data_IF_495610671432
#
_entry.id   IF_495610671432
#
_cell.length_a   1.000
_cell.length_b   1.000
_cell.length_c   1.000
_cell.angle_alpha   90.00
_cell.angle_beta   90.00
_cell.angle_gamma   90.00
#
_symmetry.space_group_name_H-M   'P 1'
#
loop_
_entity.id
_entity.type
_entity.pdbx_description
1 polymer ?
#
# COMPACT_ATOMS: atom_id res chain seq x y z
N UNK A 1 6.10 0.43 -16.45
CA UNK A 1 6.26 1.63 -15.17
C UNK A 1 5.45 2.89 -15.04
N UNK A 2 5.33 3.23 -13.82
CA UNK A 2 4.48 4.03 -13.79
C UNK A 2 4.52 5.76 -14.40
N UNK A 3 3.59 6.16 -14.80
CA UNK A 3 3.69 7.53 -15.42
C UNK A 3 3.10 8.58 -14.27
N UNK A 4 2.44 8.23 -13.49
CA UNK A 4 2.19 9.41 -12.41
C UNK A 4 1.18 8.85 -11.25
N UNK A 5 1.78 9.56 -10.56
CA UNK A 5 0.78 9.44 -8.78
C UNK A 5 -0.54 10.00 -8.96
N UNK A 6 -1.95 9.19 -8.67
CA UNK A 6 -3.27 9.72 -8.89
C UNK A 6 -3.78 9.89 -7.87
N UNK A 7 -3.68 10.92 -7.22
CA UNK A 7 -4.53 11.13 -5.67
C UNK A 7 -5.66 11.33 -5.71
N UNK A 8 -5.99 11.21 -5.01
CA UNK A 8 -7.89 10.95 -4.09
C UNK A 8 -7.96 11.73 -3.48
N UNK A 9 -8.98 12.74 -3.90
CA UNK A 9 -9.70 13.44 -2.55
C UNK A 9 -11.19 13.69 -2.50
N UNK A 10 -11.81 13.21 -1.28
CA UNK A 10 -13.37 13.64 -1.63
C UNK A 10 -13.36 15.37 -0.70
N UNK A 11 -12.47 15.80 -0.31
CA UNK A 11 -12.45 16.86 0.08
C UNK A 11 -12.94 16.84 2.19
N UNK A 12 -12.90 15.67 2.70
CA UNK A 12 -12.89 15.64 3.92
C UNK A 12 -11.78 15.59 4.99
N UNK A 13 -11.62 15.56 5.69
CA UNK A 13 -10.06 16.05 6.61
C UNK A 13 -9.17 14.58 6.51
N UNK A 14 -10.36 13.42 6.30
CA UNK A 14 -9.58 12.31 6.15
C UNK A 14 -8.54 11.43 4.97
N UNK A 15 -9.35 12.54 3.86
CA UNK A 15 -8.50 12.26 2.27
C UNK A 15 -7.32 13.07 2.70
N UNK A 16 -6.90 14.02 3.72
CA UNK A 16 -5.46 14.63 3.33
C UNK A 16 -4.52 13.54 3.13
N UNK A 17 -4.18 12.77 4.27
CA UNK A 17 -3.13 11.86 4.18
C UNK A 17 -2.62 11.06 3.29
N UNK A 18 -3.50 11.26 1.71
CA UNK A 18 -2.87 10.80 0.42
C UNK A 18 -2.72 11.89 -0.27
N UNK A 19 -2.78 13.06 -0.22
CA UNK A 19 -2.33 14.08 -0.38
C UNK A 19 -0.97 14.19 -0.48
N UNK A 20 -0.98 13.96 1.03
CA UNK A 20 0.66 14.71 2.06
C UNK A 20 1.54 13.55 1.16
N UNK A 21 1.23 12.20 1.34
CA UNK A 21 2.00 11.10 1.72
C UNK A 21 2.08 10.71 -0.23
N UNK A 22 0.89 10.69 -1.12
CA UNK A 22 1.08 10.56 -2.19
C UNK A 22 2.07 11.58 -3.34
N UNK A 23 1.98 13.05 -2.63
CA UNK A 23 2.92 14.50 -2.65
C UNK A 23 4.58 13.71 -2.73
N UNK A 24 4.78 13.50 -1.13
CA UNK A 24 5.83 12.63 -0.88
C UNK A 24 6.26 11.67 -1.77
N UNK A 25 5.58 10.83 -1.70
CA UNK A 25 5.60 9.42 -2.86
C UNK A 25 6.23 9.99 -4.35
N UNK A 26 5.34 10.76 -5.46
CA UNK A 26 5.46 11.53 -6.29
C UNK A 26 6.83 12.26 -6.43
N UNK A 27 7.77 12.97 -5.30
CA UNK A 27 8.89 13.74 -5.47
C UNK A 27 9.80 12.79 -5.21
N UNK A 28 9.72 11.74 -4.36
CA UNK A 28 10.47 10.48 -4.26
C UNK A 28 11.06 9.62 -5.52
N UNK A 29 9.78 9.38 -6.41
CA UNK A 29 10.17 8.67 -7.63
C UNK A 29 10.11 9.52 -8.75
N UNK A 30 10.30 10.74 -8.51
CA UNK A 30 10.48 11.55 -9.82
C UNK A 30 9.15 11.74 -10.54
N UNK A 31 8.32 11.12 -10.44
CA UNK A 31 6.30 11.41 -11.12
C UNK A 31 5.80 12.63 -10.71
N UNK A 32 4.60 13.04 -12.10
CA UNK A 32 4.15 13.92 -11.17
C UNK A 32 3.05 13.79 -11.12
N UNK A 33 2.12 14.63 -11.03
CA UNK A 33 0.91 14.21 -9.64
C UNK A 33 -0.57 14.46 -10.86
N UNK A 34 -1.54 13.68 -10.78
CA UNK A 34 -2.70 13.52 -10.77
C UNK A 34 -3.68 13.73 -9.64
N UNK A 35 -4.40 15.17 -9.25
CA UNK A 35 -5.13 15.49 -8.17
C UNK A 35 -6.39 15.11 -8.71
N UNK A 36 -7.47 13.93 -8.17
CA UNK A 36 -8.80 13.49 -8.31
C UNK A 36 -9.48 13.97 -7.31
N UNK A 37 -10.06 14.78 -7.83
CA UNK A 37 -11.59 15.69 -6.67
C UNK A 37 -12.72 14.85 -6.86
N UNK A 38 -13.05 14.08 -5.88
CA UNK A 38 -14.75 13.19 -6.55
C UNK A 38 -15.80 13.70 -5.47
N UNK A 39 -16.57 14.15 -6.17
CA UNK A 39 -17.92 15.17 -5.55
C UNK A 39 -18.86 13.81 -5.35
N UNK A 40 -19.33 13.03 -4.18
CA UNK A 40 -20.31 12.71 -4.02
C UNK A 40 -21.65 13.56 -4.01
N UNK A 41 -23.06 13.48 -3.96
CA UNK A 41 -24.15 14.00 -4.25
C UNK A 41 -24.25 14.49 -2.83
N UNK A 42 -24.12 15.42 -2.13
CA UNK A 42 -24.61 16.09 -1.16
C UNK A 42 -25.89 16.48 -1.11
N UNK A 43 -26.69 16.00 -0.30
CA UNK A 43 -28.23 16.56 -0.21
C UNK A 43 -28.30 17.98 -1.01
N UNK A 44 -29.26 18.10 -1.75
CA UNK A 44 -29.84 19.48 -2.39
C UNK A 44 -30.12 20.87 -1.44
N UNK A 45 -30.20 19.96 0.14
CA UNK A 45 -30.68 20.84 1.44
C UNK A 45 -29.49 21.50 1.90
N UNK A 46 -28.23 21.12 1.78
CA UNK A 46 -27.14 21.60 2.16
C UNK A 46 -26.56 22.80 1.69
N UNK A 47 -26.85 24.19 1.88
CA UNK A 47 -27.06 24.97 0.78
C UNK A 47 -25.63 25.90 1.61
N UNK A 48 -25.52 25.36 2.98
CA UNK A 48 -24.13 26.01 3.59
C UNK A 48 -22.88 25.33 4.00
N UNK A 49 -22.82 23.93 3.16
CA UNK A 49 -21.94 22.82 3.12
C UNK A 49 -20.66 23.82 2.71
N UNK A 50 -19.90 24.57 3.40
CA UNK A 50 -18.22 24.93 2.76
C UNK A 50 -17.33 24.08 1.65
N UNK A 51 -17.42 24.67 0.41
CA UNK A 51 -16.86 23.32 -0.43
C UNK A 51 -15.80 22.35 -0.23
N UNK A 52 -15.65 21.80 0.52
CA UNK A 52 -14.32 20.89 1.38
C UNK A 52 -13.76 20.54 0.22
N UNK A 53 -13.84 20.45 -1.05
CA UNK A 53 -12.94 20.13 -2.09
C UNK A 53 -12.38 21.10 -2.34
N UNK A 54 -12.58 22.86 -2.65
CA UNK A 54 -11.64 24.08 -2.82
C UNK A 54 -10.85 23.87 -1.41
N UNK A 55 -11.23 24.30 -0.13
CA UNK A 55 -9.81 24.16 0.65
C UNK A 55 -9.09 22.96 0.64
N UNK A 56 -9.42 21.53 -0.05
CA UNK A 56 -8.70 20.38 -0.08
C UNK A 56 -7.61 20.67 -1.57
N UNK A 57 -7.92 21.62 -2.30
CA UNK A 57 -7.70 21.27 -3.80
C UNK A 57 -6.49 22.72 -3.21
N UNK A 58 -6.85 23.88 -2.36
CA UNK A 58 -6.01 24.75 -2.30
C UNK A 58 -4.32 24.46 -1.38
N UNK A 59 -4.89 24.04 -0.42
CA UNK A 59 -3.64 22.99 0.29
C UNK A 59 -2.93 22.24 -0.51
N UNK A 60 -4.01 21.11 -1.53
CA UNK A 60 -2.64 19.94 -2.28
C UNK A 60 -1.89 21.06 -2.95
N UNK A 61 -2.70 22.13 -3.73
CA UNK A 61 -1.58 22.98 -4.81
C UNK A 61 -0.59 23.52 -3.96
N UNK A 62 -0.62 24.37 -3.12
CA UNK A 62 -0.13 24.88 -2.42
C UNK A 62 1.49 23.86 -1.68
N UNK A 63 0.61 22.50 -1.67
CA UNK A 63 2.01 21.98 -1.40
C UNK A 63 2.38 20.89 -2.56
N UNK A 64 1.97 20.86 -3.32
CA UNK A 64 2.66 20.68 -5.14
C UNK A 64 3.64 21.98 -5.14
N UNK A 65 3.52 22.89 -5.61
CA UNK A 65 4.34 24.03 -5.50
C UNK A 65 5.32 24.36 -4.90
N UNK A 66 4.87 24.32 -3.54
CA UNK A 66 6.45 24.64 -2.85
C UNK A 66 7.48 23.28 -2.83
N UNK A 67 6.77 21.65 -3.47
CA UNK A 67 8.05 20.87 -3.94
C UNK A 67 8.50 20.90 -5.45
N UNK A 68 8.03 22.03 -6.00
CA UNK A 68 8.35 22.25 -7.57
C UNK A 68 7.60 20.95 -8.27
N UNK A 69 6.32 20.03 -8.27
CA UNK A 69 5.66 18.87 -8.56
C UNK A 69 4.96 19.45 -9.91
N UNK A 70 5.37 18.88 -11.23
CA UNK A 70 4.28 19.15 -12.27
C UNK A 70 2.98 18.28 -11.72
N UNK A 71 1.66 19.25 -12.08
CA UNK A 71 0.33 18.44 -11.48
C UNK A 71 -0.49 18.79 -12.75
N UNK A 72 -1.73 18.38 -12.63
CA UNK A 72 -3.19 18.05 -12.86
C UNK A 72 -4.19 18.06 -12.02
N UNK A 73 -5.21 18.81 -12.09
CA UNK A 73 -6.31 18.83 -11.01
C UNK A 73 -7.40 18.31 -12.06
N UNK A 74 -8.50 17.36 -11.86
CA UNK A 74 -9.63 17.26 -12.11
C UNK A 74 -10.34 16.74 -10.78
N UNK A 75 -11.68 17.26 -11.20
CA UNK A 75 -12.82 16.83 -10.33
C UNK A 75 -14.24 16.03 -11.50
N UNK A 76 -14.79 15.08 -10.42
CA UNK A 76 -15.59 13.98 -10.70
C UNK A 76 -16.86 13.76 -9.71
N UNK A 77 -18.17 13.97 -10.73
CA UNK A 77 -19.19 13.77 -9.94
C UNK A 77 -19.29 12.30 -9.59
N UNK A 78 -19.79 11.39 -8.43
CA UNK A 78 -20.35 10.32 -8.63
C UNK A 78 -19.74 9.93 -7.28
N UNK A 79 -19.69 8.50 -7.41
CA UNK A 79 -19.44 7.60 -6.02
C UNK A 79 -17.71 7.46 -6.55
N UNK A 80 -17.16 7.39 -5.64
CA UNK A 80 -15.63 7.45 -5.41
C UNK A 80 -15.19 6.01 -5.80
N UNK A 81 -16.16 4.58 -5.33
CA UNK A 81 -15.72 3.67 -5.86
C UNK A 81 -16.10 3.33 -7.17
N UNK A 82 -16.84 3.94 -7.87
CA UNK A 82 -16.79 3.89 -9.09
C UNK A 82 -15.81 4.31 -10.47
N UNK A 83 -15.88 5.31 -9.57
CA UNK A 83 -14.33 6.65 -10.33
C UNK A 83 -13.63 6.88 -10.32
N UNK A 84 -13.26 6.48 -9.36
CA UNK A 84 -11.52 5.99 -9.29
C UNK A 84 -11.09 4.94 -9.84
N UNK A 85 -11.49 3.28 -10.16
CA UNK A 85 -10.93 2.53 -10.89
C UNK A 85 -11.13 2.87 -12.53
N UNK A 86 -12.18 3.46 -12.43
CA UNK A 86 -11.89 3.73 -14.41
C UNK A 86 -10.77 4.84 -14.54
N UNK A 87 -11.01 6.15 -13.78
CA UNK A 87 -9.42 6.91 -13.59
C UNK A 87 -8.78 6.89 -13.69
N UNK A 88 -7.91 5.64 -12.84
CA UNK A 88 -6.74 5.00 -12.87
C UNK A 88 -6.52 4.33 -13.60
N UNK A 89 -7.10 3.19 -14.91
CA UNK A 89 -7.19 2.59 -15.70
C UNK A 89 -7.19 3.21 -17.39
N UNK A 90 -6.78 4.55 -16.94
CA UNK A 90 -6.86 5.70 -18.25
C UNK A 90 -5.26 5.73 -18.18
N UNK A 91 -4.38 5.50 -17.45
CA UNK A 91 -3.09 5.88 -17.30
C UNK A 91 -2.18 4.26 -16.65
N UNK A 92 -0.65 4.09 -16.73
CA UNK A 92 -0.17 3.62 -15.63
C UNK A 92 0.26 4.52 -14.44
N UNK A 93 -0.54 4.74 -13.47
CA UNK A 93 -0.67 5.05 -12.67
C UNK A 93 -0.40 4.08 -10.87
N UNK A 94 0.43 5.07 -10.07
CA UNK A 94 0.10 4.74 -8.84
C UNK A 94 -1.14 5.48 -7.77
N UNK A 95 -1.92 4.60 -7.52
CA UNK A 95 -3.28 4.90 -6.91
C UNK A 95 -2.72 5.52 -5.67
N UNK A 96 -2.98 6.98 -4.85
CA UNK A 96 -2.89 7.24 -3.80
C UNK A 96 -4.43 7.13 -3.06
N UNK A 97 -4.71 6.50 -1.78
CA UNK A 97 -6.10 6.23 -1.70
C UNK A 97 -5.98 6.78 0.52
N UNK A 98 -6.79 7.42 0.39
CA UNK A 98 -7.17 7.45 2.03
C UNK A 98 -9.02 7.17 2.28
N UNK A 99 -8.80 6.68 3.56
CA UNK A 99 -10.44 6.97 4.08
C UNK A 99 -10.75 8.05 3.64
N UNK A 100 -12.12 7.93 3.13
CA UNK A 100 -12.57 9.07 2.56
C UNK A 100 -14.41 9.45 3.04
N UNK A 101 -13.65 9.46 4.62
CA UNK A 101 -14.61 10.17 5.41
C UNK A 101 -16.19 10.36 4.96
N UNK A 102 -16.36 8.36 5.65
CA UNK A 102 -18.30 8.13 5.35
C UNK A 102 -18.97 8.46 6.80
N UNK A 103 -20.61 8.76 6.37
CA UNK A 103 -21.39 9.56 7.66
C UNK A 103 -21.25 8.72 8.82
N UNK A 104 -21.36 8.77 9.56
CA UNK A 104 -21.25 8.40 11.44
C UNK A 104 -21.94 6.82 11.65
N UNK A 105 -22.69 6.72 10.73
CA UNK A 105 -24.31 5.37 10.99
C UNK A 105 -23.52 4.41 10.09
N UNK A 106 -22.36 4.46 8.95
CA UNK A 106 -21.93 3.53 8.21
C UNK A 106 -20.46 3.31 8.69
N UNK A 107 -19.84 4.12 9.74
CA UNK A 107 -18.19 4.08 9.91
C UNK A 107 -18.15 2.96 10.52
N UNK A 108 -18.79 2.31 11.17
CA UNK A 108 -18.56 0.20 12.04
C UNK A 108 -18.20 -0.28 10.11
N UNK A 109 -18.16 0.12 9.36
CA UNK A 109 -17.84 -0.74 8.15
C UNK A 109 -16.72 -0.15 7.18
N UNK A 110 -15.75 0.65 8.06
CA UNK A 110 -14.22 0.98 7.29
C UNK A 110 -13.91 0.39 6.74
N UNK A 111 -14.02 -1.17 6.77
CA UNK A 111 -13.22 -2.51 6.00
C UNK A 111 -13.89 -2.41 4.42
N UNK A 112 -15.03 -2.09 4.20
CA UNK A 112 -16.02 -2.44 2.63
C UNK A 112 -15.54 -1.46 2.02
N UNK A 113 -14.98 -0.08 1.89
CA UNK A 113 -14.66 0.77 0.69
C UNK A 113 -13.01 0.29 0.65
N UNK A 114 -12.23 0.17 1.70
CA UNK A 114 -10.94 -0.12 0.86
C UNK A 114 -10.70 -1.85 0.14
N UNK A 115 -11.84 -2.17 0.64
CA UNK A 115 -11.71 -3.81 -0.29
C UNK A 115 -12.55 -3.42 -1.65
N UNK A 116 -13.76 -2.64 -1.70
CA UNK A 116 -13.89 -2.13 -2.82
C UNK A 116 -13.06 -1.85 -3.73
N UNK A 117 -12.17 -0.68 -3.55
CA UNK A 117 -10.68 -0.22 -4.31
C UNK A 117 -9.84 -1.34 -4.24
N UNK A 118 -9.33 -2.20 -3.19
CA UNK A 118 -8.45 -3.03 -3.67
C UNK A 118 -9.19 -4.26 -4.60
N UNK A 119 -10.15 -4.70 -4.60
CA UNK A 119 -10.78 -5.55 -5.80
C UNK A 119 -10.74 -5.13 -7.33
N UNK A 120 -11.15 -3.74 -7.05
CA UNK A 120 -11.63 -2.68 -8.68
C UNK A 120 -10.46 -2.06 -9.18
N UNK A 121 -9.11 -1.97 -8.44
CA UNK A 121 -8.09 -0.95 -8.92
C UNK A 121 -6.87 -2.18 -9.40
N UNK A 122 -6.30 -2.37 -10.55
CA UNK A 122 -5.60 -3.27 -10.64
C UNK A 122 -3.66 -2.54 -10.85
N UNK A 123 -3.85 -1.12 -10.56
CA UNK A 123 -2.53 -0.36 -10.03
C UNK A 123 -1.99 -0.72 -9.38
N UNK A 124 -0.93 -0.58 -8.85
CA UNK A 124 -0.19 0.00 -7.79
C UNK A 124 -0.93 0.84 -6.64
N UNK A 125 -1.26 0.57 -5.36
CA UNK A 125 -2.21 1.62 -4.48
C UNK A 125 -1.56 1.82 -3.02
N UNK A 126 -1.24 3.03 -3.35
CA UNK A 126 -0.44 3.19 -1.81
C UNK A 126 -1.64 4.20 -0.99
N UNK A 127 -2.25 3.30 -0.03
CA UNK A 127 -3.35 3.42 0.94
C UNK A 127 -2.59 4.54 2.56
N UNK A 128 -2.93 5.27 2.69
CA UNK A 128 -2.53 6.31 3.18
C UNK A 128 -3.72 6.45 4.85
N UNK A 129 -3.54 5.75 5.19
CA UNK A 129 -4.98 6.23 6.69
C UNK A 129 -4.39 7.81 7.24
N UNK A 130 -3.08 7.51 7.74
CA UNK A 130 -2.51 8.84 8.52
C UNK A 130 -1.17 9.24 7.87
N UNK A 131 -0.33 10.66 7.78
CA UNK A 131 0.48 10.77 7.36
C UNK A 131 1.82 10.07 7.99
N UNK A 132 2.77 9.73 7.34
CA UNK A 132 4.45 9.00 8.19
C UNK A 132 4.96 9.76 7.59
N UNK A 133 5.85 11.05 7.06
CA UNK A 133 7.10 11.69 6.83
C UNK A 133 7.44 11.65 7.70
N UNK A 134 8.82 12.07 7.47
CA UNK A 134 9.91 11.49 6.28
C UNK A 134 9.68 9.54 6.99
N UNK A 135 9.59 8.87 5.30
CA UNK A 135 9.72 7.77 5.96
C UNK A 135 11.24 7.00 6.09
N UNK A 136 11.80 6.51 7.15
CA UNK A 136 12.73 6.34 7.09
C UNK A 136 12.88 4.46 7.74
N UNK A 137 11.91 4.03 7.64
CA UNK A 137 11.28 2.52 7.79
C UNK A 137 10.47 1.59 7.06
N UNK A 138 11.30 1.23 5.89
CA UNK A 138 10.08 0.21 5.43
C UNK A 138 10.08 -1.11 5.68
N UNK A 139 8.95 -1.78 5.84
CA UNK A 139 8.88 -3.37 6.35
C UNK A 139 7.84 -3.35 4.73
N UNK A 140 8.41 -4.93 4.19
CA UNK A 140 8.63 -5.19 2.95
C UNK A 140 8.30 -7.10 3.23
N UNK A 141 6.71 -7.22 3.05
CA UNK A 141 6.05 -8.32 3.57
C UNK A 141 6.45 -9.76 2.15
N UNK A 142 6.89 -10.59 1.89
CA UNK A 142 7.62 -11.39 1.13
C UNK A 142 6.71 -12.68 1.46
N UNK A 143 5.73 -12.89 0.40
CA UNK A 143 5.12 -14.70 0.53
C UNK A 143 5.49 -15.65 -0.12
N UNK A 144 7.40 -15.48 -0.82
CA UNK A 144 7.94 -16.54 -0.89
C UNK A 144 6.98 -17.60 -2.07
N UNK A 145 5.81 -16.73 -2.89
CA UNK A 145 5.56 -17.20 -4.36
C UNK A 145 5.64 -16.64 -5.29
N UNK A 146 6.25 -15.52 -5.03
CA UNK A 146 6.81 -14.51 -6.44
C UNK A 146 5.27 -13.68 -6.63
N UNK A 147 4.24 -13.23 -6.33
CA UNK A 147 2.89 -12.43 -6.14
C UNK A 147 3.82 -11.01 -5.51
N UNK A 148 4.90 -11.07 -4.95
CA UNK A 148 5.28 -10.36 -4.11
C UNK A 148 6.03 -9.47 -5.03
N UNK A 149 6.73 -9.54 -5.87
CA UNK A 149 7.99 -8.76 -6.92
C UNK A 149 7.59 -7.61 -7.56
N UNK A 150 6.34 -7.22 -8.09
CA UNK A 150 6.32 -5.89 -8.01
C UNK A 150 6.35 -4.89 -6.69
N UNK A 151 5.54 -5.37 -5.95
CA UNK A 151 5.87 -4.39 -4.59
C UNK A 151 6.74 -3.84 -4.03
N UNK A 152 7.83 -5.24 -4.09
CA UNK A 152 9.14 -5.25 -3.56
C UNK A 152 9.88 -4.62 -4.53
N UNK A 153 9.86 -4.07 -5.79
CA UNK A 153 10.42 -3.52 -6.99
C UNK A 153 9.83 -2.26 -6.48
N UNK A 154 8.79 -1.74 -6.37
CA UNK A 154 8.82 -0.27 -6.28
C UNK A 154 9.21 -0.07 -4.38
N UNK A 155 8.89 -1.03 -3.10
CA UNK A 155 9.56 -0.53 -2.23
C UNK A 155 11.23 0.00 -2.26
N UNK A 156 11.75 -0.93 -3.18
CA UNK A 156 13.33 -0.78 -3.02
C UNK A 156 13.37 0.50 -3.70
N UNK A 157 12.49 1.08 -4.69
CA UNK A 157 12.87 2.19 -5.42
C UNK A 157 12.77 3.25 -4.72
N UNK A 158 11.65 3.66 -4.01
CA UNK A 158 11.18 4.44 -2.48
C UNK A 158 12.08 3.57 -1.49
N UNK A 159 12.79 3.30 -0.93
CA UNK A 159 13.65 3.23 -0.25
C UNK A 159 14.80 3.36 -0.28
N UNK A 160 15.74 3.43 -1.92
CA UNK A 160 16.56 4.18 -2.37
C UNK A 160 16.05 5.84 -2.39
N UNK A 161 15.13 6.09 -2.96
CA UNK A 161 14.97 7.60 -3.16
C UNK A 161 14.66 8.80 -2.20
N UNK A 162 14.60 7.82 -0.73
CA UNK A 162 14.29 8.48 0.76
C UNK A 162 15.76 7.80 1.54
N UNK A 163 16.61 6.77 0.97
CA UNK A 163 17.54 6.65 1.91
C UNK A 163 16.91 5.95 3.11
N UNK A 164 15.79 5.03 2.96
CA UNK A 164 15.08 4.27 4.33
C UNK A 164 15.70 3.16 4.32
N UNK A 165 15.92 2.45 5.52
CA UNK A 165 16.30 1.48 5.70
C UNK A 165 15.15 0.10 5.44
N UNK A 166 15.27 -1.44 4.29
CA UNK A 166 14.28 -1.55 4.48
C UNK A 166 14.10 -3.36 5.49
N UNK A 167 13.28 -3.83 5.99
CA UNK A 167 13.45 -4.84 6.59
C UNK A 167 12.35 -5.73 5.50
N UNK A 168 12.74 -7.06 5.27
CA UNK A 168 12.42 -8.23 4.49
C UNK A 168 11.45 -8.90 5.38
N UNK A 169 10.28 -8.93 5.69
CA UNK A 169 9.35 -10.06 6.57
C UNK A 169 9.08 -10.65 6.19
N UNK A 170 8.57 -12.18 6.52
CA UNK A 170 8.42 -13.61 6.08
C UNK A 170 7.42 -14.31 7.34
N UNK A 171 6.36 -14.51 6.75
CA UNK A 171 5.71 -15.01 8.18
C UNK A 171 5.61 -16.92 7.57
N UNK A 172 5.72 -17.40 8.74
CA UNK A 172 5.42 -19.10 8.34
C UNK A 172 4.14 -18.95 9.75
N UNK A 173 3.17 -19.45 8.58
CA UNK A 173 1.65 -19.67 9.17
C UNK A 173 1.40 -21.13 10.02
N UNK A 174 0.82 -21.37 10.98
CA UNK A 174 0.71 -22.57 12.00
C UNK A 174 0.72 -23.58 10.95
N UNK A 175 1.41 -24.11 10.34
CA UNK A 175 1.57 -25.37 10.11
C UNK A 175 0.68 -26.48 10.16
N UNK A 176 -0.97 -27.04 9.61
CA UNK A 176 -2.01 -28.01 10.34
C UNK A 176 -1.51 -29.20 9.53
N UNK A 177 -0.25 -29.68 8.52
CA UNK A 177 0.04 -30.55 8.02
C UNK A 177 1.36 -30.83 7.87
N UNK A 178 2.00 -32.48 8.56
CA UNK A 178 3.42 -32.88 8.29
C UNK A 178 3.36 -32.83 7.24
N UNK A 179 4.28 -32.17 6.68
CA UNK A 179 5.10 -32.03 4.85
C UNK A 179 6.58 -31.96 5.41
N UNK A 180 7.51 -32.66 4.91
CA UNK A 180 8.95 -32.25 4.66
C UNK A 180 9.34 -30.73 4.72
N UNK A 181 9.07 -30.54 3.88
CA UNK A 181 9.30 -29.16 3.52
C UNK A 181 9.38 -27.67 5.27
N UNK A 182 7.87 -28.03 5.45
CA UNK A 182 7.11 -27.09 6.24
C UNK A 182 7.92 -27.73 7.59
N UNK A 183 8.54 -28.78 7.68
CA UNK A 183 9.23 -29.51 8.57
C UNK A 183 10.63 -28.41 8.70
N UNK A 184 11.21 -28.60 7.92
CA UNK A 184 12.82 -27.94 7.07
C UNK A 184 12.38 -26.43 7.72
N UNK A 185 11.34 -25.61 7.24
CA UNK A 185 10.89 -24.40 7.72
C UNK A 185 10.68 -24.06 8.74
N UNK A 186 10.48 -24.79 9.66
CA UNK A 186 9.74 -25.14 11.58
C UNK A 186 11.46 -25.35 11.92
N UNK A 187 12.17 -25.91 11.28
CA UNK A 187 13.28 -26.12 12.36
C UNK A 187 14.20 -25.53 12.34
N UNK A 188 14.07 -24.07 10.81
CA UNK A 188 15.58 -23.33 10.74
C UNK A 188 14.83 -22.24 10.36
N UNK A 189 13.86 -21.68 11.08
CA UNK A 189 13.21 -20.42 10.62
C UNK A 189 13.72 -19.11 10.74
N UNK A 190 14.81 -19.07 12.58
CA UNK A 190 15.91 -18.05 12.66
C UNK A 190 16.93 -17.98 11.35
N UNK A 191 17.12 -19.01 10.49
CA UNK A 191 18.01 -18.79 9.51
C UNK A 191 17.58 -18.95 8.16
N UNK A 192 16.38 -19.18 7.94
CA UNK A 192 15.58 -19.29 6.42
C UNK A 192 16.23 -18.97 6.01
N UNK A 193 17.00 -17.61 5.71
CA UNK A 193 18.09 -17.23 4.58
C UNK A 193 18.42 -18.03 4.09
N UNK A 194 18.99 -19.57 4.98
CA UNK A 194 20.52 -19.95 4.87
C UNK A 194 19.81 -21.67 4.10
N UNK A 195 18.52 -21.84 3.99
CA UNK A 195 17.91 -23.10 3.57
C UNK A 195 17.53 -23.15 2.40
N UNK A 196 17.84 -24.14 2.01
CA UNK A 196 17.96 -23.91 0.15
C UNK A 196 15.78 -24.97 0.18
N UNK A 197 15.13 -23.72 0.79
CA UNK A 197 13.95 -23.85 0.61
C UNK A 197 13.76 -22.47 -0.61
N UNK A 198 12.50 -22.72 -1.12
CA UNK A 198 11.76 -21.56 -2.41
C UNK A 198 11.83 -19.94 -1.44
N UNK A 199 11.21 -19.91 -0.12
CA UNK A 199 11.17 -19.19 0.43
C UNK A 199 12.44 -18.66 0.85
N UNK A 200 13.43 -19.49 1.28
CA UNK A 200 14.85 -19.15 1.83
C UNK A 200 15.95 -18.83 0.39
N UNK A 201 15.76 -18.80 -0.82
CA UNK A 201 16.12 -18.69 -1.83
C UNK A 201 15.85 -17.13 -1.98
N UNK A 202 14.86 -17.27 -1.92
CA UNK A 202 13.71 -15.75 -2.74
C UNK A 202 13.89 -14.54 -1.55
N UNK A 203 14.09 -15.02 -0.22
CA UNK A 203 14.39 -13.92 0.95
C UNK A 203 15.88 -13.48 1.01
N UNK A 204 17.08 -14.61 0.67
CA UNK A 204 18.43 -14.40 0.66
C UNK A 204 18.39 -13.49 -1.14
N UNK A 205 17.96 -14.06 -1.75
CA UNK A 205 17.94 -12.92 -3.56
C UNK A 205 17.31 -11.46 -3.21
N UNK A 206 16.40 -11.43 -2.70
CA UNK A 206 16.04 -10.00 -1.90
C UNK A 206 16.73 -9.54 -1.43
N UNK A 207 17.31 -9.77 -0.38
CA UNK A 207 18.60 -9.04 0.91
C UNK A 207 19.62 -8.95 -0.14
N UNK A 208 20.25 -9.78 -0.95
CA UNK A 208 21.37 -9.53 -1.79
C UNK A 208 21.01 -8.62 -2.91
N UNK A 209 19.61 -8.28 -3.22
CA UNK A 209 19.22 -7.03 -4.36
C UNK A 209 19.46 -5.81 -3.39
N UNK A 210 18.61 -5.41 -2.16
CA UNK A 210 18.55 -4.51 -1.47
C UNK A 210 19.76 -4.58 -1.16
N UNK A 211 20.70 -5.19 -0.62
CA UNK A 211 22.47 -4.90 -0.73
C UNK A 211 22.91 -4.22 -1.58
N UNK A 212 22.86 -4.72 -2.61
CA UNK A 212 23.59 -4.30 -3.89
C UNK A 212 22.90 -2.88 -4.51
N UNK A 213 21.61 -2.52 -4.29
CA UNK A 213 21.31 -0.89 -4.71
C UNK A 213 21.39 -0.30 -3.32
N UNK A 214 22.91 -0.65 -2.47
CA UNK A 214 23.42 0.26 -1.13
C UNK A 214 22.25 0.47 -0.49
N UNK A 215 21.22 0.01 -0.15
CA UNK A 215 20.59 -0.32 0.81
C UNK A 215 20.40 -0.71 2.24
N UNK A 216 20.53 -0.79 3.29
CA UNK A 216 20.57 -0.98 4.43
C UNK A 216 19.48 -1.72 5.15
N UNK A 217 19.68 -3.16 4.77
CA UNK A 217 18.34 -4.17 4.49
C UNK A 217 18.68 -5.20 5.37
N UNK A 218 17.70 -5.74 6.20
CA UNK A 218 17.89 -7.08 7.02
C UNK A 218 16.42 -7.80 6.36
N UNK A 219 16.38 -8.82 7.32
CA UNK A 219 15.52 -10.26 7.45
C UNK A 219 14.77 -10.59 8.53
N UNK A 220 13.18 -10.59 8.49
CA UNK A 220 12.85 -10.68 9.45
C UNK A 220 11.81 -12.08 9.64
N UNK A 221 11.67 -12.98 10.27
CA UNK A 221 10.90 -14.17 9.99
C UNK A 221 10.03 -14.00 11.44
N UNK A 222 8.69 -14.43 11.10
CA UNK A 222 7.72 -14.60 12.71
C UNK A 222 6.96 -15.64 12.05
N UNK A 223 6.08 -16.35 13.21
CA UNK A 223 5.45 -17.48 13.05
C UNK A 223 3.98 -17.09 13.92
N UNK A 224 3.27 -17.25 13.37
CA UNK A 224 1.46 -17.36 13.88
C UNK A 224 0.51 -16.65 12.41
N UNK A 225 -0.45 -16.48 13.00
CA UNK A 225 -1.40 -15.75 12.35
C UNK A 225 -0.65 -14.36 11.49
N UNK A 226 -1.02 -14.59 9.80
CA UNK A 226 0.00 -13.74 8.95
C UNK A 226 -0.73 -12.01 9.06
N UNK A 227 -2.11 -11.96 9.75
CA UNK A 227 -2.62 -10.65 9.46
C UNK A 227 -2.06 -10.29 10.76
N UNK A 228 -2.27 -11.33 11.92
CA UNK A 228 -1.60 -10.50 13.46
C UNK A 228 0.00 -10.33 13.60
N UNK A 229 0.62 -11.01 13.17
CA UNK A 229 2.29 -10.92 13.12
C UNK A 229 2.57 -9.82 11.85
N UNK A 230 1.57 -9.42 10.57
CA UNK A 230 2.26 -8.26 10.19
C UNK A 230 2.23 -7.43 11.25
N UNK A 231 0.87 -6.78 11.05
CA UNK A 231 0.51 -6.09 12.16
C UNK A 231 1.38 -5.66 13.50
N UNK A 232 1.85 -6.67 14.38
CA UNK A 232 2.45 -6.58 15.53
C UNK A 232 3.49 -6.51 15.08
N UNK A 233 4.44 -6.90 14.05
CA UNK A 233 5.93 -6.65 13.67
C UNK A 233 5.99 -4.76 13.19
N UNK A 234 4.44 -4.36 12.27
CA UNK A 234 4.09 -3.09 11.92
C UNK A 234 4.51 -1.88 12.96
N UNK A 235 3.76 -2.34 14.19
CA UNK A 235 3.93 -1.69 15.16
C UNK A 235 5.10 -1.62 15.89
N UNK A 236 5.58 -2.99 16.55
CA UNK A 236 6.81 -3.54 17.61
C UNK A 236 8.49 -2.67 16.89
N UNK A 237 8.24 -2.69 15.39
CA UNK A 237 9.48 -1.78 14.44
C UNK A 237 8.79 -0.12 14.38
N UNK A 238 8.02 0.40 14.68
CA UNK A 238 7.54 1.52 14.12
C UNK A 238 7.77 1.96 12.82
N UNK A 239 7.18 1.04 11.80
CA UNK A 239 7.61 0.96 10.47
C UNK A 239 6.92 2.61 10.02
N UNK A 240 7.28 3.65 9.12
CA UNK A 240 6.87 4.37 8.22
C UNK A 240 5.89 3.86 7.31
N UNK A 241 6.16 2.26 6.29
CA UNK A 241 5.37 2.18 4.88
C UNK A 241 5.29 0.63 5.19
N UNK A 242 4.30 -0.08 5.06
CA UNK A 242 4.58 -1.47 4.57
C UNK A 242 3.75 -1.40 3.27
N UNK A 243 5.61 -2.38 2.57
CA UNK A 243 4.74 -3.04 1.41
C UNK A 243 4.48 -4.61 1.53
N UNK A 244 3.53 -4.55 0.42
CA UNK A 244 2.83 -5.93 0.59
C UNK A 244 2.36 -6.35 -1.05
N UNK A 245 2.78 -7.66 -1.37
CA UNK A 245 1.62 -8.34 -2.54
C UNK A 245 0.24 -7.90 -2.54
N UNK A 246 -0.69 -8.09 -3.58
CA UNK A 246 -1.94 -7.76 -3.64
C UNK A 246 -2.10 -9.27 -4.04
N UNK A 247 -2.99 -10.03 -3.17
CA UNK A 247 -3.31 -11.29 -3.65
C UNK A 247 -4.92 -11.84 -4.88
N UNK A 248 -5.09 -10.54 -5.10
CA UNK A 248 -6.01 -10.24 -6.21
C UNK A 248 -5.12 -10.35 -7.75
N UNK A 249 -4.19 -10.74 -7.72
CA UNK A 249 -3.71 -11.49 -8.82
C UNK A 249 -3.66 -12.61 -9.06
N UNK A 250 -4.20 -12.98 -10.37
CA UNK A 250 -4.33 -14.48 -11.15
C UNK A 250 -5.06 -15.26 -10.36
N UNK A 251 -5.72 -16.33 -11.16
CA UNK A 251 -6.39 -18.04 -11.35
C UNK A 251 -5.39 -18.71 -10.50
N UNK A 252 -4.85 -18.71 -9.06
CA UNK A 252 -3.75 -19.58 -8.45
C UNK A 252 -4.91 -20.55 -7.98
N UNK A 253 -4.75 -21.57 -8.52
CA UNK A 253 -6.15 -22.88 -8.02
C UNK A 253 -5.82 -23.08 -6.14
N UNK A 254 -5.97 -21.84 -5.18
CA UNK A 254 -6.20 -21.95 -3.53
C UNK A 254 -7.04 -21.13 -3.45
N UNK A 255 -8.11 -20.54 -3.92
CA UNK A 255 -9.19 -19.78 -3.71
C UNK A 255 -9.78 -19.73 -2.64
N UNK A 256 -9.45 -20.84 -2.01
CA UNK A 256 -10.26 -21.58 -1.00
C UNK A 256 -10.08 -20.61 0.66
N UNK A 257 -8.81 -20.21 0.88
CA UNK A 257 -8.41 -19.69 2.48
C UNK A 257 -7.92 -18.16 2.75
N UNK A 258 -8.35 -17.11 2.21
CA UNK A 258 -7.77 -16.23 2.36
C UNK A 258 -9.23 -15.08 2.32
N UNK A 259 -9.53 -14.56 3.00
CA UNK A 259 -10.24 -12.96 3.52
C UNK A 259 -9.29 -12.37 2.91
N UNK A 260 -9.36 -11.18 1.95
CA UNK A 260 -7.97 -10.49 1.45
C UNK A 260 -7.24 -9.96 2.30
N UNK A 261 -6.03 -10.85 2.34
CA UNK A 261 -5.24 -10.48 3.56
C UNK A 261 -4.89 -8.74 3.71
N UNK A 262 -4.56 -8.16 2.44
CA UNK A 262 -3.98 -6.79 2.16
C UNK A 262 -5.28 -5.97 2.25
N UNK A 263 -6.74 -6.66 2.20
CA UNK A 263 -7.46 -5.71 2.81
C UNK A 263 -7.97 -5.27 4.06
N UNK A 264 -7.54 -6.79 4.93
CA UNK A 264 -7.60 -6.82 6.23
C UNK A 264 -6.31 -5.64 6.53
N UNK A 265 -5.00 -6.13 6.18
CA UNK A 265 -4.27 -5.50 6.65
C UNK A 265 -4.52 -3.44 6.95
N UNK A 266 -5.01 -3.33 5.66
CA UNK A 266 -4.94 -1.60 4.99
C UNK A 266 -5.98 -1.58 6.17
N UNK A 267 -7.31 -2.14 6.09
CA UNK A 267 -8.59 -2.07 7.35
C UNK A 267 -7.58 -1.61 8.84
N UNK A 268 -6.52 -2.38 9.05
CA UNK A 268 -6.43 -2.32 10.60
C UNK A 268 -5.10 -1.31 10.60
N UNK A 269 -4.00 -1.11 9.49
CA UNK A 269 -2.88 -0.34 9.71
C UNK A 269 -2.63 0.90 10.09
N UNK A 270 -1.92 0.64 11.29
CA UNK A 270 -1.31 2.56 12.21
C UNK A 270 -0.26 3.72 10.73
N UNK A 271 0.36 2.56 9.82
CA UNK A 271 0.98 3.63 9.01
C UNK A 271 0.69 3.46 7.46
N UNK A 272 1.13 3.80 6.04
CA UNK A 272 0.66 4.13 5.22
C UNK A 272 1.33 2.61 4.48
N UNK A 273 0.24 2.08 3.52
CA UNK A 273 0.55 0.66 2.90
C UNK A 273 0.23 0.83 1.34
N UNK A 274 1.49 0.15 1.33
CA UNK A 274 1.55 0.22 -0.55
C UNK A 274 1.48 -1.13 -0.84
N UNK A 275 0.65 -1.14 -1.75
CA UNK A 275 0.64 -2.67 -2.86
C UNK A 275 0.75 -2.72 -3.80
N UNK A 276 0.71 -3.58 -4.48
CA UNK A 276 1.12 -4.00 -6.22
C UNK A 276 0.33 -5.22 -6.30
N UNK A 277 -0.02 -5.35 -7.61
CA UNK A 277 -0.37 -6.79 -8.00
C UNK A 277 0.71 -7.81 -8.76
N UNK A 278 0.70 -8.90 -9.00
CA UNK A 278 1.58 -9.71 -9.90
C UNK A 278 1.15 -9.43 -11.19
N UNK A 279 2.03 -8.57 -11.91
CA UNK A 279 2.09 -8.52 -13.80
C UNK A 279 2.55 -9.65 -13.89
N UNK A 280 1.74 -10.57 -14.86
CA UNK A 280 2.48 -11.66 -15.77
C UNK A 280 2.51 -10.94 -17.13
#
# INVERSE_FOLDING_TARGET
MASDILIVTNGTKESFPAIEQGAWLAKTLGLPISLLGVTEWLDPAAIDAVHPLEAAFEKAVGLFEAQGAAYRLEVRNGSAEKIVPVEARKSDCIVALSPLGRPHLQRLVAGRSIRAFIEAIAQPVLYAPETRLPVKKILISVGGLGYDINAEHIAMRVAKGCGAEAALLHIIPPIEFDYPTAKEMNEHWRTLTETDTPVGRSLRASLENAKAAGLAASVKVRRGNVIEEILAEMREGNYDLLCMGSSYSAHSLRQMVSANVTAEIMARAHCPVMTARFGG
#
